data_IF_987074904808
#
_entry.id   IF_987074904808
#
_cell.length_a   1.000
_cell.length_b   1.000
_cell.length_c   1.000
_cell.angle_alpha   90.00
_cell.angle_beta   90.00
_cell.angle_gamma   90.00
#
_symmetry.space_group_name_H-M   'P 1'
#
loop_
_entity.id
_entity.type
_entity.pdbx_description
1 polymer ?
#
# COMPACT_ATOMS: atom_id res chain seq x y z
N UNK A 1 0.31 31.97 -7.95
CA UNK A 1 0.66 32.50 -6.92
C UNK A 1 1.01 32.30 -5.66
N UNK A 2 -0.45 33.53 -5.19
CA UNK A 2 -1.10 34.07 -3.93
C UNK A 2 -1.61 32.99 -3.81
N UNK A 3 -2.22 31.88 -4.46
CA UNK A 3 -3.36 31.27 -3.99
C UNK A 3 -2.28 29.56 -3.22
N UNK A 4 -1.44 29.60 -4.02
CA UNK A 4 -0.59 28.47 -3.25
C UNK A 4 0.35 28.72 -2.28
N UNK A 5 0.58 29.46 -1.72
CA UNK A 5 1.06 30.04 -0.34
C UNK A 5 -0.37 30.16 0.60
N UNK A 6 -1.45 30.56 0.08
CA UNK A 6 -2.51 30.34 1.27
C UNK A 6 -2.73 29.14 1.60
N UNK A 7 -3.14 28.37 0.00
CA UNK A 7 -3.14 26.81 0.66
C UNK A 7 -2.20 26.20 1.37
N UNK A 8 -0.55 26.55 1.34
CA UNK A 8 0.43 25.65 1.97
C UNK A 8 0.28 26.62 3.78
N UNK A 9 -0.29 27.91 3.84
CA UNK A 9 -0.41 27.94 5.13
C UNK A 9 -1.75 27.35 5.77
N UNK A 10 -2.90 27.16 4.84
CA UNK A 10 -3.86 26.40 5.39
C UNK A 10 -3.67 25.21 5.73
N UNK A 11 -2.60 24.37 4.86
CA UNK A 11 -1.94 23.04 4.71
C UNK A 11 -1.46 22.90 6.44
N UNK A 12 -0.48 24.03 7.05
CA UNK A 12 0.40 24.06 8.06
C UNK A 12 -0.61 24.23 9.14
N UNK A 13 -2.10 24.30 9.33
CA UNK A 13 -2.99 24.90 9.79
C UNK A 13 -3.68 23.93 10.92
N UNK A 14 -4.06 22.68 9.63
CA UNK A 14 -4.94 21.60 9.68
C UNK A 14 -4.11 20.66 10.36
N UNK A 15 -5.29 19.84 11.64
CA UNK A 15 -5.09 19.02 12.31
C UNK A 15 -4.56 17.54 11.52
N UNK A 16 -4.08 16.34 12.26
CA UNK A 16 -4.08 15.47 11.71
C UNK A 16 -4.88 14.64 11.48
N UNK A 17 -5.33 13.89 10.83
CA UNK A 17 -6.40 12.40 10.90
C UNK A 17 -5.90 10.88 10.85
N UNK A 18 -6.21 9.91 11.44
CA UNK A 18 -6.20 8.92 11.52
C UNK A 18 -6.82 7.61 11.14
N UNK A 19 -6.09 7.05 9.44
CA UNK A 19 -7.26 5.61 9.56
C UNK A 19 -6.94 4.47 9.38
N UNK A 20 -7.72 3.32 9.60
CA UNK A 20 -7.17 1.79 9.09
C UNK A 20 -7.93 1.63 7.66
N UNK A 21 -6.35 0.87 7.28
CA UNK A 21 -6.77 0.45 5.64
C UNK A 21 -6.43 -1.03 5.60
N UNK A 22 -7.64 -1.73 5.84
CA UNK A 22 -7.36 -3.16 5.72
C UNK A 22 -6.79 -3.67 4.21
N UNK A 23 -6.07 -4.56 4.31
CA UNK A 23 -6.06 -4.96 2.92
C UNK A 23 -6.09 -6.75 2.79
N UNK A 24 -6.02 -7.71 1.94
CA UNK A 24 -6.76 -8.77 2.00
C UNK A 24 -6.16 -9.94 2.86
N UNK A 25 -4.37 -9.73 2.28
CA UNK A 25 -3.91 -10.63 3.69
C UNK A 25 -2.40 -10.19 3.51
N UNK A 26 -1.59 -10.53 4.10
CA UNK A 26 0.17 -10.64 4.77
C UNK A 26 1.16 -10.66 3.36
N UNK A 27 0.32 -11.38 2.36
CA UNK A 27 1.44 -11.20 1.21
C UNK A 27 0.86 -10.02 -0.01
N UNK A 28 -0.46 -9.16 0.18
CA UNK A 28 -0.04 -8.29 -0.28
C UNK A 28 0.15 -7.27 0.75
N UNK A 29 0.43 -7.08 2.09
CA UNK A 29 1.24 -6.62 2.66
C UNK A 29 2.46 -6.76 2.36
N UNK A 30 3.06 -7.26 2.08
CA UNK A 30 4.52 -7.44 1.41
C UNK A 30 4.53 -7.08 0.20
N UNK A 31 3.81 -7.09 -0.97
CA UNK A 31 4.29 -6.80 -2.27
C UNK A 31 3.61 -4.93 -2.09
N UNK A 32 2.84 -4.60 -1.32
CA UNK A 32 2.63 -3.29 -1.09
C UNK A 32 4.01 -2.36 -0.58
N UNK A 33 4.36 -3.09 0.85
CA UNK A 33 5.33 -2.90 0.71
C UNK A 33 6.99 -2.91 0.16
N UNK A 34 7.00 -3.65 -0.32
CA UNK A 34 8.34 -4.28 -1.41
C UNK A 34 9.46 -4.21 -0.48
N UNK A 35 10.69 -4.68 -1.62
CA UNK A 35 11.73 -5.32 -0.45
C UNK A 35 12.53 -4.07 0.39
N UNK A 36 13.04 -4.33 1.49
CA UNK A 36 13.72 -3.42 2.60
C UNK A 36 12.29 -2.39 2.54
N UNK A 37 10.67 -2.20 2.06
CA UNK A 37 10.07 -1.01 2.18
C UNK A 37 10.11 -0.24 1.39
N UNK A 38 10.92 -0.06 0.33
CA UNK A 38 11.08 1.06 -0.78
C UNK A 38 9.89 1.52 -1.64
N UNK A 39 8.60 0.50 -1.60
CA UNK A 39 7.50 1.48 -2.32
C UNK A 39 6.60 1.81 -0.90
N UNK A 40 6.81 1.53 0.24
CA UNK A 40 5.64 1.94 1.08
C UNK A 40 6.83 3.63 1.61
N UNK A 41 8.13 4.01 1.77
CA UNK A 41 8.55 4.88 1.64
C UNK A 41 8.15 5.91 0.86
N UNK A 42 8.56 5.50 -0.50
CA UNK A 42 8.47 6.14 -1.72
C UNK A 42 6.48 6.57 -1.67
N UNK A 43 5.95 5.77 -1.12
CA UNK A 43 4.44 6.10 -0.73
C UNK A 43 4.27 7.42 -0.31
N UNK A 44 4.97 6.97 1.59
CA UNK A 44 5.45 7.62 2.83
C UNK A 44 5.11 9.14 1.95
N UNK A 45 6.57 9.30 1.46
CA UNK A 45 7.14 10.79 1.32
C UNK A 45 6.25 11.53 0.14
N UNK A 46 5.84 10.92 -1.23
CA UNK A 46 4.70 11.28 -1.59
C UNK A 46 3.36 11.73 -1.31
N UNK A 47 3.18 11.37 -0.42
CA UNK A 47 1.66 11.19 0.22
C UNK A 47 1.96 12.64 1.69
N UNK A 48 3.06 12.34 1.88
CA UNK A 48 3.07 12.91 3.38
C UNK A 48 2.81 12.49 4.08
N UNK A 49 2.29 11.31 4.37
CA UNK A 49 1.60 10.38 5.59
C UNK A 49 2.78 9.61 6.56
N UNK A 50 2.55 9.49 7.70
CA UNK A 50 3.16 8.30 8.47
C UNK A 50 2.09 7.14 7.91
N UNK A 51 2.85 6.01 8.01
CA UNK A 51 2.06 4.37 7.47
C UNK A 51 2.54 3.72 8.72
N UNK A 52 1.54 3.19 9.38
CA UNK A 52 2.45 1.74 10.00
C UNK A 52 2.11 0.71 9.16
N UNK A 53 3.09 0.00 9.33
CA UNK A 53 2.73 -1.30 8.73
C UNK A 53 2.61 -2.33 9.68
N UNK A 54 1.66 -3.40 9.23
CA UNK A 54 1.74 -4.25 10.38
C UNK A 54 2.20 -5.72 9.99
N UNK A 55 2.42 -5.94 11.33
CA UNK A 55 3.89 -7.12 11.91
C UNK A 55 3.32 -8.21 10.98
N UNK A 56 3.86 -9.36 10.42
CA UNK A 56 3.90 -10.21 10.09
C UNK A 56 3.19 -10.89 11.04
N UNK A 57 2.08 -11.81 10.28
CA UNK A 57 0.99 -13.03 11.63
C UNK A 57 -0.07 -11.81 12.14
N UNK A 58 0.27 -10.58 12.71
CA UNK A 58 -1.11 -9.76 13.05
C UNK A 58 -2.00 -9.20 11.77
N UNK A 59 -2.78 -8.85 12.09
CA UNK A 59 -4.40 -8.44 11.17
C UNK A 59 -3.40 -7.46 9.82
N UNK A 60 -3.88 -7.90 8.70
CA UNK A 60 -3.35 -7.00 7.53
C UNK A 60 -3.72 -5.75 7.58
N UNK A 61 -3.67 -4.97 8.45
CA UNK A 61 -4.49 -3.19 8.58
C UNK A 61 -3.41 -2.75 8.43
N UNK A 62 -3.05 -1.91 7.53
CA UNK A 62 -1.99 -0.84 7.82
C UNK A 62 -2.58 0.60 8.53
N UNK A 63 -2.26 1.27 9.31
CA UNK A 63 -2.71 2.65 10.15
C UNK A 63 -1.77 3.66 9.69
N UNK A 64 -2.50 5.06 9.13
CA UNK A 64 -2.51 6.18 8.05
C UNK A 64 -2.86 7.27 9.20
N UNK A 65 -1.79 8.27 9.15
CA UNK A 65 -1.62 9.01 9.56
C UNK A 65 -1.16 10.28 9.13
N UNK A 66 -1.87 11.76 8.93
CA UNK A 66 -1.41 12.59 8.19
C UNK A 66 -2.99 13.68 8.01
N UNK A 67 -2.39 14.33 7.16
CA UNK A 67 -3.10 15.46 6.82
C UNK A 67 -4.92 14.96 5.98
N UNK A 68 -6.00 14.93 6.33
CA UNK A 68 -7.05 14.10 5.68
C UNK A 68 -7.33 14.19 4.17
N UNK A 69 -6.76 15.25 3.63
CA UNK A 69 -6.38 15.10 1.99
C UNK A 69 -5.18 13.66 1.55
N UNK A 70 -3.99 13.63 2.43
CA UNK A 70 -3.07 13.08 2.54
C UNK A 70 -3.01 11.56 2.87
N UNK A 71 -3.81 11.47 3.67
CA UNK A 71 -4.38 10.01 4.01
C UNK A 71 -5.47 9.69 3.12
N UNK A 72 -6.39 10.53 2.67
CA UNK A 72 -7.36 9.91 1.57
C UNK A 72 -6.36 9.24 0.25
N UNK A 73 -5.56 10.35 0.47
CA UNK A 73 -4.73 9.77 -1.41
C UNK A 73 -4.05 8.36 -0.92
N UNK A 74 -2.98 8.33 0.47
CA UNK A 74 -2.36 6.92 0.48
C UNK A 74 -3.33 6.19 0.85
N UNK A 75 -4.23 6.45 1.55
CA UNK A 75 -5.69 4.96 1.38
C UNK A 75 -5.62 4.40 0.57
N UNK A 76 -6.66 5.01 -0.72
CA UNK A 76 -6.63 5.10 -2.31
C UNK A 76 -5.49 4.41 -2.70
N UNK A 77 -4.19 5.04 -3.07
CA UNK A 77 -3.29 3.85 -2.99
C UNK A 77 -2.73 2.68 -2.47
N UNK A 78 -3.04 2.83 -1.43
CA UNK A 78 -2.80 1.32 -1.12
C UNK A 78 -4.05 -0.03 -1.46
N UNK A 79 -4.92 0.37 -1.38
CA UNK A 79 -6.03 -0.46 -2.00
C UNK A 79 -6.34 -0.46 -3.35
N UNK A 80 -5.73 -0.01 -4.33
CA UNK A 80 -5.56 0.11 -5.58
C UNK A 80 -4.30 -1.02 -5.68
N UNK A 81 -3.22 -1.18 -5.26
CA UNK A 81 -2.40 -1.91 -5.09
C UNK A 81 -2.65 -3.11 -4.62
N UNK A 82 -3.50 -3.46 -3.10
CA UNK A 82 -4.32 -4.37 -3.02
C UNK A 82 -4.73 -5.53 -4.13
N UNK A 83 -5.95 -4.71 -4.44
CA UNK A 83 -6.94 -4.67 -6.08
C UNK A 83 -5.78 -5.30 -6.92
N UNK A 84 -5.08 -4.89 -7.49
CA UNK A 84 -4.20 -4.95 -8.57
C UNK A 84 -3.70 -6.24 -8.18
N UNK A 85 -3.11 -6.36 -6.94
CA UNK A 85 -2.32 -7.84 -7.08
C UNK A 85 -3.22 -9.16 -6.85
N UNK A 86 -4.31 -8.43 -6.44
CA UNK A 86 -5.56 -9.87 -6.33
C UNK A 86 -5.68 -10.31 -8.07
N UNK A 87 -5.85 -8.97 -8.64
CA UNK A 87 -6.46 -9.10 -10.65
C UNK A 87 -5.49 -10.11 -11.00
N UNK A 88 -3.91 -9.62 -10.41
CA UNK A 88 -2.70 -10.62 -11.03
C UNK A 88 -2.62 -11.94 -10.65
N UNK A 89 -2.85 -12.23 -9.39
CA UNK A 89 -2.95 -13.88 -9.11
C UNK A 89 -4.10 -14.49 -9.55
N UNK A 90 -5.35 -13.83 -9.34
CA UNK A 90 -6.28 -14.12 -10.04
C UNK A 90 -6.24 -14.85 -11.73
N UNK A 91 -5.42 -14.49 -12.66
CA UNK A 91 -5.30 -14.54 -13.97
C UNK A 91 -4.21 -15.65 -14.13
N UNK A 92 -3.22 -15.52 -13.17
CA UNK A 92 -2.14 -16.26 -13.13
C UNK A 92 -2.89 -17.79 -13.16
N UNK A 93 -3.75 -18.24 -11.99
CA UNK A 93 -4.69 -19.40 -11.99
C UNK A 93 -5.18 -19.94 -13.04
N UNK A 94 -5.21 -19.25 -14.06
CA UNK A 94 -5.64 -19.63 -15.64
C UNK A 94 -5.12 -19.94 -16.66
N UNK A 95 -3.90 -19.76 -16.39
CA UNK A 95 -2.67 -20.13 -16.92
C UNK A 95 -1.93 -21.20 -16.44
N UNK A 96 -2.38 -21.97 -15.92
CA UNK A 96 -1.50 -22.83 -15.14
C UNK A 96 -0.39 -23.29 -16.26
N UNK A 97 0.63 -23.39 -15.95
CA UNK A 97 1.63 -24.91 -16.87
C UNK A 97 1.33 -25.85 -17.07
N UNK A 98 0.74 -26.12 -18.62
CA UNK A 98 1.67 -27.43 -18.90
C UNK A 98 2.93 -27.25 -18.91
N UNK A 99 3.68 -28.99 -18.61
CA UNK A 99 5.14 -28.83 -18.19
C UNK A 99 5.33 -28.76 -17.00
N UNK A 100 5.07 -30.14 -16.50
CA UNK A 100 5.87 -30.92 -15.17
C UNK A 100 6.12 -31.96 -15.57
N UNK A 101 6.78 -32.07 -16.58
CA UNK A 101 7.35 -33.73 -16.93
C UNK A 101 8.68 -33.57 -16.40
N UNK A 102 9.71 -34.98 -15.93
CA UNK A 102 10.85 -35.65 -15.24
C UNK A 102 10.82 -35.02 -14.25
N UNK A 103 10.63 -35.91 -12.89
CA UNK A 103 11.39 -36.03 -11.83
C UNK A 103 12.92 -37.23 -11.98
N UNK A 104 14.04 -36.22 -11.58
CA UNK A 104 14.95 -36.62 -11.58
C UNK A 104 15.37 -37.38 -10.30
N UNK A 105 15.51 -38.96 -10.02
CA UNK A 105 16.22 -39.65 -8.83
C UNK A 105 17.02 -39.33 -8.73
N UNK A 106 17.72 -40.04 -8.20
CA UNK A 106 19.39 -39.68 -7.53
C UNK A 106 20.58 -40.36 -8.73
#
# INVERSE_FOLDING_TARGET
>A
LLNVEQAALLRRKSVNTTKCVPVPSSEHVAEIVGRQGCKIKALRAKTNTYIKTPVRGEEPVFVVTGRKEDVAMAKREILSAAEHFSMIRASRNKNGPALGGLSCTP
#
